data_IF_974798847107
#
_entry.id   IF_974798847107
#
_cell.length_a   1.000
_cell.length_b   1.000
_cell.length_c   1.000
_cell.angle_alpha   90.00
_cell.angle_beta   90.00
_cell.angle_gamma   90.00
#
_symmetry.space_group_name_H-M   'P 1'
#
loop_
_entity.id
_entity.type
_entity.pdbx_description
1 polymer ?
#
# COMPACT_ATOMS: atom_id res chain seq x y z
N UNK A 1 4.62 27.21 14.34
CA UNK A 1 4.76 27.40 13.12
C UNK A 1 6.26 26.47 12.30
N UNK A 2 6.90 26.25 13.46
CA UNK A 2 8.37 25.26 13.30
C UNK A 2 8.27 23.75 13.86
N UNK A 3 7.05 23.49 13.74
CA UNK A 3 6.72 22.11 14.47
C UNK A 3 6.61 21.39 13.27
N UNK A 4 5.88 21.32 11.92
CA UNK A 4 6.30 20.78 10.46
C UNK A 4 7.73 20.48 10.48
N UNK A 5 8.80 21.57 10.01
CA UNK A 5 9.70 21.56 10.00
C UNK A 5 11.05 20.59 10.93
N UNK A 6 10.95 20.92 11.75
CA UNK A 6 11.47 20.07 13.02
C UNK A 6 10.87 19.00 13.15
N UNK A 7 9.67 18.67 13.23
CA UNK A 7 9.59 16.59 13.36
C UNK A 7 9.71 16.19 11.88
N UNK A 8 9.87 17.03 10.70
CA UNK A 8 9.82 16.60 9.41
C UNK A 8 10.57 15.39 9.16
N UNK A 9 12.36 15.28 9.44
CA UNK A 9 13.64 14.70 9.37
C UNK A 9 12.86 13.27 9.85
N UNK A 10 12.67 13.15 11.45
CA UNK A 10 12.07 12.55 12.04
C UNK A 10 10.91 11.56 11.73
N UNK A 11 9.69 12.80 11.20
CA UNK A 11 8.74 12.13 10.44
C UNK A 11 9.17 10.89 9.18
N UNK A 12 9.86 11.35 8.18
CA UNK A 12 10.34 10.68 7.13
C UNK A 12 11.16 9.71 7.55
N UNK A 13 11.68 9.68 8.10
CA UNK A 13 12.67 8.91 8.84
C UNK A 13 11.73 7.45 9.69
N UNK A 14 11.02 7.64 10.16
CA UNK A 14 10.10 6.55 10.93
C UNK A 14 9.17 6.32 10.30
N UNK A 15 8.88 6.60 9.09
CA UNK A 15 7.66 6.46 8.01
C UNK A 15 7.88 6.32 6.87
N UNK A 16 8.96 6.02 6.20
CA UNK A 16 9.54 5.98 4.79
C UNK A 16 9.34 4.54 4.59
N UNK A 17 10.14 3.79 5.28
CA UNK A 17 10.26 2.27 5.12
C UNK A 17 8.41 0.92 5.24
N UNK A 18 8.21 2.21 6.34
CA UNK A 18 6.50 1.48 6.00
C UNK A 18 5.49 2.29 5.03
N UNK A 19 5.44 3.04 4.48
CA UNK A 19 4.74 3.41 3.59
C UNK A 19 5.61 2.77 2.10
N UNK A 20 6.73 3.07 1.99
CA UNK A 20 7.52 2.18 0.78
C UNK A 20 7.07 0.82 1.01
N UNK A 21 7.02 -0.49 2.32
CA UNK A 21 6.40 -1.39 1.84
C UNK A 21 5.06 -2.23 0.97
N UNK A 22 4.14 -0.82 1.91
CA UNK A 22 2.87 -0.59 1.35
C UNK A 22 2.41 -0.83 0.20
N UNK A 23 3.23 0.35 -0.12
CA UNK A 23 3.14 0.90 -1.72
C UNK A 23 3.57 -0.19 -2.67
N UNK A 24 4.75 -0.73 -2.10
CA UNK A 24 5.15 -1.76 -3.04
C UNK A 24 4.83 -2.91 -2.90
N UNK A 25 4.52 -3.43 -1.84
CA UNK A 25 2.98 -4.95 -1.62
C UNK A 25 1.66 -4.40 -2.65
N UNK A 26 1.42 -3.06 -2.70
CA UNK A 26 0.02 -2.55 -3.73
C UNK A 26 0.70 -2.77 -5.17
N UNK A 27 1.49 -1.65 -5.51
CA UNK A 27 1.80 -1.32 -6.88
C UNK A 27 2.52 -2.59 -7.88
N UNK A 28 3.64 -3.38 -6.39
CA UNK A 28 4.40 -4.67 -7.48
C UNK A 28 5.69 -3.26 -8.27
N UNK A 29 5.86 -2.41 -7.79
CA UNK A 29 7.10 -1.79 -8.48
C UNK A 29 7.79 -0.64 -7.79
N UNK A 30 9.28 -0.82 -7.34
CA UNK A 30 9.80 0.00 -6.75
C UNK A 30 9.79 1.36 -7.12
N UNK A 31 9.39 1.40 -8.62
CA UNK A 31 9.75 3.16 -8.85
C UNK A 31 8.46 3.47 -8.78
N UNK A 32 7.55 2.94 -8.66
CA UNK A 32 6.01 3.24 -8.23
C UNK A 32 5.55 3.62 -7.31
N UNK A 33 5.91 2.51 -6.27
CA UNK A 33 6.20 2.93 -4.81
C UNK A 33 6.66 4.33 -4.32
N UNK A 34 8.15 4.84 -4.45
CA UNK A 34 9.08 5.80 -4.39
C UNK A 34 8.37 6.87 -4.90
N UNK A 35 7.53 6.91 -6.32
CA UNK A 35 6.94 7.89 -6.02
C UNK A 35 5.83 8.54 -5.47
N UNK A 36 4.92 6.87 -5.18
CA UNK A 36 3.82 7.47 -4.67
C UNK A 36 4.24 7.70 -3.18
N UNK A 37 5.10 7.13 -2.47
CA UNK A 37 6.04 7.49 -1.10
C UNK A 37 5.93 9.09 -1.32
N UNK A 38 6.78 9.71 -2.23
CA UNK A 38 7.17 11.07 -2.50
C UNK A 38 5.98 11.82 -2.46
N UNK A 39 4.76 11.49 -3.12
CA UNK A 39 3.79 12.37 -3.06
C UNK A 39 3.14 12.22 -1.97
N UNK A 40 3.28 11.18 -1.15
CA UNK A 40 2.09 11.31 0.19
C UNK A 40 3.15 11.98 0.95
N UNK A 41 4.30 12.11 1.03
CA UNK A 41 4.89 13.24 1.94
C UNK A 41 4.53 14.61 1.40
N UNK A 42 4.98 14.96 0.40
CA UNK A 42 4.48 16.34 -0.23
C UNK A 42 2.80 16.60 0.11
N UNK A 43 2.36 15.64 -0.09
CA UNK A 43 0.50 16.09 0.22
C UNK A 43 0.77 15.65 2.42
N UNK A 44 1.58 15.51 2.45
CA UNK A 44 1.42 16.21 4.00
C UNK A 44 1.84 17.25 4.25
N UNK A 45 3.09 17.66 3.39
CA UNK A 45 3.51 19.60 3.89
C UNK A 45 2.85 20.28 3.42
N UNK A 46 1.92 19.40 2.51
CA UNK A 46 0.63 21.25 1.87
C UNK A 46 -0.36 21.04 2.47
N UNK A 47 -1.06 19.74 3.13
CA UNK A 47 -2.59 19.81 2.81
C UNK A 47 -2.61 18.94 4.58
N UNK A 48 -1.41 18.45 5.35
CA UNK A 48 -1.92 17.77 6.51
C UNK A 48 -2.46 19.04 7.53
N UNK A 49 -3.83 18.39 8.38
CA UNK A 49 -4.33 19.36 9.31
C UNK A 49 -3.44 19.53 10.53
N UNK A 50 -3.35 20.70 11.07
CA UNK A 50 -2.42 20.73 12.12
C UNK A 50 -3.59 19.83 13.39
N UNK A 51 -2.21 19.69 14.25
CA UNK A 51 -3.21 18.60 15.59
C UNK A 51 -3.56 17.52 14.83
N UNK A 52 -2.81 16.49 13.81
CA UNK A 52 -2.90 15.60 13.77
C UNK A 52 -2.70 14.42 15.10
N UNK A 53 -3.10 13.25 15.57
CA UNK A 53 -2.98 12.46 16.69
C UNK A 53 -2.27 11.32 16.04
N UNK A 54 -2.21 11.03 14.54
CA UNK A 54 -1.50 9.81 14.37
C UNK A 54 -1.10 10.34 12.58
N UNK A 55 -0.27 10.96 12.61
CA UNK A 55 0.20 11.51 11.47
C UNK A 55 0.68 10.44 10.46
N UNK A 56 0.65 8.99 11.07
CA UNK A 56 1.42 7.95 10.59
C UNK A 56 0.31 7.16 10.20
N UNK A 57 -0.51 7.25 10.70
CA UNK A 57 -2.46 6.38 9.72
C UNK A 57 -2.67 7.68 8.71
N UNK A 58 -2.63 9.10 9.17
CA UNK A 58 -2.64 10.08 7.84
C UNK A 58 -2.41 9.73 6.32
N UNK A 59 -0.52 9.66 6.93
CA UNK A 59 0.41 9.46 5.32
C UNK A 59 -0.21 7.97 4.89
N UNK A 60 -0.48 6.92 5.76
CA UNK A 60 -0.61 5.61 4.99
C UNK A 60 -2.53 5.50 4.22
N UNK A 61 -3.01 6.61 4.69
CA UNK A 61 -4.34 6.66 4.23
C UNK A 61 -4.25 7.51 2.76
N UNK A 62 -3.23 8.63 2.96
CA UNK A 62 -3.15 8.80 1.45
C UNK A 62 -2.51 8.34 0.50
N UNK A 63 -1.56 7.49 1.13
CA UNK A 63 -0.39 6.65 0.36
C UNK A 63 -1.08 5.42 -0.47
N UNK A 64 -2.27 4.71 0.45
CA UNK A 64 -2.74 4.30 -0.06
C UNK A 64 -4.10 4.37 -0.83
N UNK A 65 -4.91 5.47 -1.18
CA UNK A 65 -5.38 6.62 -1.93
C UNK A 65 -4.57 6.55 -3.33
N UNK A 66 -3.29 7.26 -3.05
CA UNK A 66 -1.86 7.29 -3.90
C UNK A 66 -1.92 6.29 -4.96
N UNK A 67 -1.78 4.97 -4.52
CA UNK A 67 -1.42 3.92 -5.03
C UNK A 67 -3.02 3.22 -5.81
N UNK A 68 -3.74 3.42 -4.82
CA UNK A 68 -5.52 3.23 -5.78
C UNK A 68 -5.59 3.91 -7.18
N UNK A 69 -5.18 5.23 -7.06
CA UNK A 69 -5.35 5.93 -8.45
C UNK A 69 -4.12 5.66 -9.37
N UNK A 70 -3.46 5.00 -9.27
CA UNK A 70 -2.21 4.85 -9.80
C UNK A 70 -2.81 3.29 -10.56
N UNK A 71 -3.29 2.68 -9.63
CA UNK A 71 -3.50 1.13 -10.45
C UNK A 71 -4.52 1.67 -11.61
N UNK A 72 -5.98 2.88 -11.15
CA UNK A 72 -6.49 2.96 -12.23
C UNK A 72 -6.19 3.70 -13.26
N UNK A 73 -5.58 4.21 -12.87
CA UNK A 73 -4.65 5.17 -14.42
C UNK A 73 -3.77 3.74 -15.10
N UNK A 74 -3.14 2.60 -14.67
CA UNK A 74 -2.21 1.77 -15.63
C UNK A 74 -3.45 0.50 -16.27
N UNK A 75 -4.91 0.62 -15.02
CA UNK A 75 -5.77 -0.42 -16.10
C UNK A 75 -6.38 0.60 -17.28
N UNK A 76 -6.60 1.86 -17.18
CA UNK A 76 -6.69 2.65 -18.39
C UNK A 76 -5.51 2.58 -19.67
N UNK A 77 -4.32 2.19 -19.46
CA UNK A 77 -3.77 2.16 -19.78
C UNK A 77 -3.62 0.52 -20.22
N UNK A 78 -4.33 -0.39 -19.85
CA UNK A 78 -3.83 -2.03 -20.24
C UNK A 78 -3.97 -2.11 -21.59
N UNK A 79 -4.49 -1.71 -22.46
CA UNK A 79 -4.87 -1.96 -23.53
C UNK A 79 -3.50 -1.76 -24.60
N UNK A 80 -2.42 -1.40 -23.43
CA UNK A 80 -0.84 -1.64 -24.24
C UNK A 80 -0.34 -3.10 -23.45
N UNK A 81 0.24 -3.79 -23.90
CA UNK A 81 0.87 -4.98 -23.08
C UNK A 81 2.36 -4.54 -23.29
N UNK A 82 2.49 -3.70 -22.29
CA UNK A 82 3.65 -3.22 -21.46
C UNK A 82 4.15 -4.50 -20.10
N UNK A 83 3.19 -5.29 -19.87
CA UNK A 83 3.49 -5.78 -18.84
C UNK A 83 4.15 -6.72 -18.75
N UNK A 84 4.63 -7.35 -19.84
CA UNK A 84 5.57 -8.65 -20.32
C UNK A 84 7.23 -7.56 -20.17
N UNK A 85 7.24 -6.33 -20.30
CA UNK A 85 8.24 -5.58 -20.51
C UNK A 85 8.91 -5.53 -18.98
N UNK A 86 8.13 -4.75 -18.20
CA UNK A 86 8.84 -4.66 -16.69
C UNK A 86 9.41 -5.40 -16.44
N UNK A 87 10.70 -5.69 -16.26
CA UNK A 87 11.52 -6.38 -15.05
C UNK A 87 10.95 -6.48 -13.70
N UNK A 88 10.70 -8.15 -13.75
CA UNK A 88 9.89 -8.69 -12.78
C UNK A 88 10.63 -7.94 -11.10
N UNK A 89 10.14 -6.99 -10.25
CA UNK A 89 10.81 -6.66 -9.55
C UNK A 89 11.72 -7.65 -8.67
N UNK A 90 13.26 -7.30 -8.47
CA UNK A 90 13.80 -8.39 -8.26
C UNK A 90 13.09 -8.67 -6.81
N UNK A 91 13.19 -10.17 -6.70
CA UNK A 91 12.72 -10.99 -5.48
C UNK A 91 13.82 -10.17 -4.33
N UNK A 92 13.62 -9.35 -3.45
CA UNK A 92 13.89 -8.87 -2.44
C UNK A 92 13.68 -10.46 -1.43
N UNK A 93 14.40 -10.99 -1.16
CA UNK A 93 13.93 -12.48 -0.60
C UNK A 93 13.61 -12.56 0.75
N UNK A 94 11.87 -12.04 0.22
CA UNK A 94 10.82 -12.48 1.38
C UNK A 94 9.73 -13.96 0.88
N UNK A 95 10.07 -14.47 1.45
CA UNK A 95 9.49 -16.27 1.03
C UNK A 95 7.77 -16.39 1.02
N UNK A 96 7.32 -14.81 1.14
CA UNK A 96 5.91 -14.74 0.74
C UNK A 96 5.56 -13.86 0.02
N UNK A 97 6.46 -13.45 -1.29
CA UNK A 97 6.75 -12.33 -2.21
C UNK A 97 6.07 -12.66 -3.38
N UNK A 98 6.18 -13.34 -3.83
CA UNK A 98 5.83 -14.23 -5.34
C UNK A 98 4.19 -14.32 -4.90
N UNK A 99 3.81 -14.92 -3.91
CA UNK A 99 2.15 -15.34 -3.14
C UNK A 99 1.84 -14.50 -3.35
N UNK A 100 1.95 -13.38 -2.47
CA UNK A 100 1.61 -12.03 -2.15
C UNK A 100 1.47 -11.16 -3.92
N UNK A 101 2.42 -11.15 -5.02
CA UNK A 101 1.54 -10.76 -6.26
C UNK A 101 1.09 -11.58 -6.52
N UNK A 102 0.24 -12.82 -6.97
CA UNK A 102 -0.27 -13.20 -7.27
C UNK A 102 -1.94 -12.91 -7.21
N UNK A 103 -1.67 -12.36 -5.86
CA UNK A 103 -2.98 -11.78 -5.56
C UNK A 103 -3.66 -10.54 -6.00
N UNK A 104 -5.14 -10.19 -6.30
CA UNK A 104 -5.53 -8.82 -7.04
C UNK A 104 -4.74 -7.72 -5.84
N UNK A 105 -4.62 -6.59 -6.27
CA UNK A 105 -3.88 -5.66 -6.09
C UNK A 105 -5.06 -4.93 -4.13
N UNK A 106 -6.04 -5.14 -4.54
CA UNK A 106 -7.00 -4.98 -3.61
C UNK A 106 -7.02 -5.67 -2.42
N UNK A 107 -6.55 -7.41 -2.82
CA UNK A 107 -6.76 -8.21 -1.10
C UNK A 107 -5.36 -7.78 -0.99
N UNK A 108 -4.19 -7.84 -1.77
CA UNK A 108 -2.74 -7.30 -1.27
C UNK A 108 -3.18 -6.81 -0.53
N UNK A 109 -3.42 -4.88 -0.64
CA UNK A 109 -3.56 -3.73 0.13
C UNK A 109 -4.16 -4.64 1.34
N UNK A 110 -5.43 -5.40 1.58
CA UNK A 110 -5.54 -5.63 2.46
C UNK A 110 -4.86 -6.39 3.45
N UNK A 111 -4.51 -7.31 2.90
CA UNK A 111 -3.52 -8.22 4.19
C UNK A 111 -2.43 -7.56 4.27
N UNK A 112 -1.62 -6.54 3.72
CA UNK A 112 -0.55 -5.75 4.04
C UNK A 112 -0.96 -4.74 5.87
N UNK A 113 -2.43 -4.28 5.30
CA UNK A 113 -2.66 -2.97 6.25
C UNK A 113 -3.28 -4.57 7.47
N UNK A 114 -3.81 -4.98 7.43
CA UNK A 114 -4.04 -6.00 8.53
C UNK A 114 -2.78 -7.08 9.23
N UNK A 115 -2.34 -7.59 8.31
CA UNK A 115 -1.17 -8.50 9.25
C UNK A 115 0.14 -7.66 9.17
N UNK A 116 0.97 -6.57 8.61
CA UNK A 116 1.54 -5.96 9.17
C UNK A 116 1.78 -4.65 9.69
N UNK A 117 0.44 -3.71 9.11
CA UNK A 117 0.38 -2.50 9.64
C UNK A 117 -0.73 -2.51 10.65
N UNK A 118 -1.42 -3.88 10.74
CA UNK A 118 -2.27 -3.82 12.35
C UNK A 118 -3.39 -2.81 12.62
N UNK A 119 -3.64 -2.79 10.96
CA UNK A 119 -4.75 -1.65 11.12
C UNK A 119 -5.89 -3.09 11.57
N UNK A 120 -7.39 -2.38 12.23
CA UNK A 120 -8.48 -3.37 12.30
C UNK A 120 -9.32 -3.19 10.90
N UNK A 121 -10.33 -4.08 10.86
CA UNK A 121 -10.82 -4.27 9.08
C UNK A 121 -11.96 -3.16 9.39
N UNK A 122 -12.40 -2.33 10.03
CA UNK A 122 -12.77 -0.95 10.23
C UNK A 122 -12.06 0.60 10.02
N UNK A 123 -10.60 -0.15 10.01
CA UNK A 123 -9.75 1.26 9.83
C UNK A 123 -9.28 0.84 8.17
N UNK A 124 -9.43 -0.45 7.51
CA UNK A 124 -9.06 -0.88 6.56
C UNK A 124 -10.25 -0.15 5.64
N UNK A 125 -11.51 -0.46 5.39
CA UNK A 125 -12.06 -0.16 5.30
C UNK A 125 -12.66 1.39 5.00
N UNK A 126 -11.88 2.24 6.17
CA UNK A 126 -12.07 3.86 5.67
C UNK A 126 -10.87 3.81 4.71
N UNK A 127 -10.00 3.20 4.60
CA UNK A 127 -8.31 3.67 3.42
C UNK A 127 -8.74 3.01 2.62
N UNK A 128 -9.41 2.01 2.32
CA UNK A 128 -9.96 1.36 1.19
C UNK A 128 -11.10 1.86 0.62
N UNK A 129 -11.73 2.83 1.54
CA UNK A 129 -13.16 3.51 1.04
C UNK A 129 -14.14 1.99 0.45
N UNK A 130 -14.40 1.21 1.52
CA UNK A 130 -15.09 0.36 1.23
C UNK A 130 -16.25 -0.28 2.17
N UNK A 131 -16.88 -1.00 2.59
CA UNK A 131 -17.30 -1.83 3.59
C UNK A 131 -16.40 -2.98 4.37
N UNK A 132 -17.08 -2.76 5.49
CA UNK A 132 -15.79 -3.45 6.72
C UNK A 132 -15.83 -5.36 5.94
N UNK A 133 -17.63 -5.24 5.68
CA UNK A 133 -17.35 -6.96 5.11
C UNK A 133 -16.96 -7.21 3.86
N UNK A 134 -16.87 -6.29 3.16
CA UNK A 134 -15.71 -6.17 1.61
C UNK A 134 -14.36 -6.10 2.32
N UNK A 135 -13.90 -6.14 3.14
CA UNK A 135 -12.63 -6.07 3.83
C UNK A 135 -12.44 -7.37 4.04
N UNK A 136 -13.15 -8.16 5.20
CA UNK A 136 -13.18 -9.53 5.98
C UNK A 136 -13.41 -10.30 4.20
N UNK A 137 -14.14 -10.13 3.28
CA UNK A 137 -14.68 -11.20 2.08
C UNK A 137 -12.90 -11.39 1.82
N UNK A 138 -12.14 -9.71 1.52
CA UNK A 138 -10.79 -10.06 0.62
C UNK A 138 -9.55 -10.49 1.56
N UNK A 139 -9.94 -10.48 3.17
CA UNK A 139 -9.08 -11.14 3.87
C UNK A 139 -8.94 -12.77 3.71
N UNK A 140 -10.75 -13.07 3.50
CA UNK A 140 -10.98 -14.19 3.58
C UNK A 140 -10.78 -15.46 2.21
N UNK A 141 -10.78 -14.39 0.97
CA UNK A 141 -9.83 -14.70 0.05
C UNK A 141 -8.63 -14.68 -0.20
N UNK A 142 -8.05 -14.00 0.23
CA UNK A 142 -6.37 -13.47 -0.16
C UNK A 142 -6.11 -15.12 0.87
N UNK A 143 -6.35 -14.71 1.86
CA UNK A 143 -5.63 -16.40 2.88
C UNK A 143 -5.66 -17.26 2.06
N UNK A 144 -7.40 -17.67 1.64
CA UNK A 144 -7.40 -18.73 0.88
C UNK A 144 -6.64 -19.08 -0.35
N UNK A 145 -6.23 -18.52 -0.72
CA UNK A 145 -5.84 -18.04 -2.17
C UNK A 145 -4.32 -18.41 -1.59
N UNK A 146 -3.27 -17.79 -0.72
CA UNK A 146 -2.58 -18.07 -0.39
C UNK A 146 -2.12 -19.61 -0.12
N UNK A 147 -2.97 -19.52 0.87
CA UNK A 147 -3.09 -21.42 1.29
C UNK A 147 -3.07 -22.22 0.11
N UNK A 148 -3.72 -22.03 -1.09
CA UNK A 148 -3.61 -22.82 -2.23
C UNK A 148 -1.96 -22.70 -2.91
N UNK A 149 -1.67 -21.27 -2.51
CA UNK A 149 -0.64 -21.27 -3.28
C UNK A 149 0.76 -21.62 -2.52
N UNK A 150 0.77 -21.89 -0.84
CA UNK A 150 1.84 -22.41 0.07
C UNK A 150 1.68 -23.89 0.08
N UNK A 151 0.80 -24.52 -0.03
CA UNK A 151 0.43 -25.70 0.11
C UNK A 151 -0.65 -26.38 -1.03
N UNK A 152 0.28 -26.57 -2.16
CA UNK A 152 -0.05 -26.79 -3.67
C UNK A 152 -0.63 -28.64 -3.60
N UNK A 153 -1.57 -29.14 -2.74
CA UNK A 153 -2.47 -30.28 -3.22
C UNK A 153 -3.01 -30.83 -4.49
#
# INVERSE_FOLDING_TARGET
MGDRTDNWEELVQSQENRLYRAALAILGSRQEAEDAVQDTFLAFWEKAPEGLRDEGAWLMRVLVNNCRSRLRTSRRRETLPLWEELPAPEPEARPLGEELRALPPQDRAAIHLFYYEGFSTQEIARILKCRPGTVRSRLSRARERLRELLDPK
#
